data_IF_512447956334
#
_entry.id   IF_512447956334
#
_cell.length_a   1.000
_cell.length_b   1.000
_cell.length_c   1.000
_cell.angle_alpha   90.00
_cell.angle_beta   90.00
_cell.angle_gamma   90.00
#
_symmetry.space_group_name_H-M   'P 1'
#
loop_
_entity.id
_entity.type
_entity.pdbx_description
1 polymer ?
#
# COMPACT_ATOMS: atom_id res chain seq x y z
N UNK A 1 7.56 -12.75 -12.29
CA UNK A 1 5.49 -12.28 -11.71
C UNK A 1 5.75 -11.14 -10.87
N UNK A 2 6.31 -11.03 -10.05
CA UNK A 2 6.51 -9.91 -9.33
C UNK A 2 6.97 -8.96 -9.46
N UNK A 3 8.23 -8.55 -9.85
CA UNK A 3 8.69 -7.38 -11.14
C UNK A 3 7.36 -6.86 -11.93
N UNK A 4 7.47 -7.90 -12.56
CA UNK A 4 6.33 -7.48 -13.62
C UNK A 4 5.10 -7.35 -13.12
N UNK A 5 4.52 -7.41 -11.85
CA UNK A 5 3.30 -7.30 -11.37
C UNK A 5 3.40 -5.70 -11.02
N UNK A 6 4.56 -5.58 -10.18
CA UNK A 6 5.05 -3.80 -9.60
C UNK A 6 4.66 -3.22 -10.79
N UNK A 7 5.30 -3.31 -11.98
CA UNK A 7 5.15 -2.57 -12.99
C UNK A 7 4.24 -2.36 -13.67
N UNK A 8 3.28 -2.59 -13.01
CA UNK A 8 1.80 -2.93 -13.60
C UNK A 8 1.25 -3.27 -14.81
N UNK A 9 2.10 -4.66 -15.19
CA UNK A 9 1.99 -5.18 -15.97
C UNK A 9 0.53 -6.25 -15.82
N UNK A 10 -0.14 -6.30 -16.60
CA UNK A 10 -1.73 -7.26 -16.85
C UNK A 10 -1.12 -8.58 -16.75
N UNK A 11 -1.80 -9.13 -15.73
CA UNK A 11 -2.11 -10.51 -15.45
C UNK A 11 -1.72 -11.67 -16.33
N UNK A 12 -2.77 -11.29 -17.52
CA UNK A 12 -2.62 -11.94 -18.83
C UNK A 12 -1.52 -11.63 -19.68
N UNK A 13 -1.16 -11.01 -19.69
CA UNK A 13 0.45 -10.18 -20.40
C UNK A 13 1.66 -11.27 -19.73
N UNK A 14 1.60 -11.11 -18.23
CA UNK A 14 2.63 -11.79 -17.52
C UNK A 14 2.41 -13.16 -17.33
N UNK A 15 0.61 -13.70 -17.68
CA UNK A 15 1.00 -15.55 -17.80
C UNK A 15 1.30 -15.84 -19.60
N UNK A 16 0.76 -15.18 -20.11
CA UNK A 16 1.67 -15.01 -21.74
C UNK A 16 3.02 -15.48 -21.69
N UNK A 17 3.73 -14.17 -21.40
CA UNK A 17 5.56 -13.88 -21.27
C UNK A 17 6.00 -14.81 -20.44
N UNK A 18 5.32 -15.41 -19.69
CA UNK A 18 6.43 -16.39 -18.31
C UNK A 18 5.77 -17.87 -18.86
N UNK A 19 4.61 -18.01 -19.79
CA UNK A 19 4.12 -19.30 -19.98
C UNK A 19 3.63 -20.46 -18.48
N UNK A 20 2.79 -19.34 -17.92
CA UNK A 20 1.98 -19.82 -16.14
C UNK A 20 0.47 -19.49 -16.34
N UNK A 21 -0.14 -20.06 -15.84
CA UNK A 21 -1.37 -19.90 -15.56
C UNK A 21 -1.54 -18.82 -14.90
N UNK A 22 -2.91 -18.26 -15.63
CA UNK A 22 -3.65 -16.53 -14.96
C UNK A 22 -3.89 -17.10 -13.52
N UNK A 23 -4.00 -18.51 -12.91
CA UNK A 23 -4.01 -17.86 -11.75
C UNK A 23 -3.30 -18.19 -10.57
N UNK A 24 -2.37 -19.07 -11.45
CA UNK A 24 -0.63 -18.78 -10.33
C UNK A 24 -0.04 -17.17 -10.61
N UNK A 25 -0.11 -16.80 -11.31
CA UNK A 25 0.22 -14.93 -11.24
C UNK A 25 -0.35 -14.58 -10.52
N UNK A 26 -2.38 -15.04 -10.41
CA UNK A 26 -3.52 -14.10 -9.33
C UNK A 26 -2.82 -14.03 -7.95
N UNK A 27 -2.49 -15.77 -7.56
CA UNK A 27 -1.86 -16.29 -6.21
C UNK A 27 -0.66 -15.64 -5.88
N UNK A 28 0.48 -15.78 -6.40
CA UNK A 28 1.19 -14.78 -6.73
C UNK A 28 1.22 -13.38 -6.31
N UNK A 29 0.48 -12.83 -6.75
CA UNK A 29 0.29 -11.23 -6.73
C UNK A 29 -0.46 -11.07 -5.26
N UNK A 30 -1.40 -11.75 -4.57
CA UNK A 30 -2.27 -11.95 -3.63
C UNK A 30 -1.45 -12.11 -2.32
N UNK A 31 -0.19 -13.49 -2.63
CA UNK A 31 0.73 -13.82 -1.23
C UNK A 31 1.65 -12.39 -1.41
N UNK A 32 2.10 -11.99 -2.17
CA UNK A 32 2.57 -10.41 -1.95
C UNK A 32 2.30 -9.73 -1.56
N UNK A 33 0.79 -9.63 -1.75
CA UNK A 33 0.19 -8.50 -0.85
C UNK A 33 0.23 -8.49 0.79
N UNK A 34 -0.34 -10.01 0.95
CA UNK A 34 -0.05 -10.55 2.24
C UNK A 34 0.81 -10.47 2.98
N UNK A 35 2.18 -10.82 2.46
CA UNK A 35 3.01 -10.78 3.27
C UNK A 35 3.80 -9.17 3.07
N UNK A 36 3.91 -8.65 2.69
CA UNK A 36 4.08 -6.58 2.65
C UNK A 36 2.70 -6.11 3.71
N UNK A 37 1.35 -6.27 3.49
CA UNK A 37 0.91 -5.82 4.69
C UNK A 37 1.04 -6.02 6.18
N UNK A 38 1.15 -7.70 5.59
CA UNK A 38 1.84 -8.06 7.62
C UNK A 38 3.17 -7.49 7.83
N UNK A 39 4.26 -7.40 7.22
CA UNK A 39 5.42 -6.87 7.49
C UNK A 39 5.04 -4.99 7.79
N UNK A 40 4.31 -4.08 7.06
CA UNK A 40 3.81 -3.23 7.32
C UNK A 40 3.04 -3.10 8.77
N UNK A 41 2.45 -4.16 8.98
CA UNK A 41 1.40 -4.09 10.46
C UNK A 41 2.43 -4.67 11.74
N UNK A 42 3.29 -5.12 11.72
CA UNK A 42 4.28 -5.98 12.48
C UNK A 42 5.32 -4.89 12.30
N UNK A 43 5.80 -3.98 11.99
CA UNK A 43 6.80 -3.24 11.36
C UNK A 43 6.55 -1.54 11.64
N UNK A 44 5.77 -1.08 12.12
CA UNK A 44 4.96 0.05 12.53
C UNK A 44 6.08 0.58 13.33
N UNK A 45 6.95 1.49 13.10
CA UNK A 45 7.95 1.80 13.33
C UNK A 45 7.66 3.82 13.22
N UNK A 46 8.21 4.12 14.13
CA UNK A 46 8.36 5.84 14.64
C UNK A 46 8.94 6.27 13.12
N UNK A 47 8.23 7.17 12.35
CA UNK A 47 8.62 7.68 10.86
C UNK A 47 9.65 8.66 11.24
N UNK A 48 10.41 9.74 10.67
CA UNK A 48 10.61 10.70 10.48
C UNK A 48 12.19 11.12 11.59
N UNK A 49 12.33 12.27 11.89
CA UNK A 49 13.64 12.96 12.62
C UNK A 49 14.90 13.04 11.97
N UNK A 50 16.23 12.75 12.73
CA UNK A 50 16.82 13.23 12.19
C UNK A 50 18.19 11.67 11.76
N UNK A 51 18.26 11.55 10.57
CA UNK A 51 19.86 10.80 10.15
C UNK A 51 20.61 10.86 11.24
N UNK A 52 21.66 9.75 11.22
CA UNK A 52 22.49 9.36 12.28
C UNK A 52 23.81 10.58 10.88
N UNK A 53 23.74 11.43 10.14
CA UNK A 53 24.73 12.84 10.14
C UNK A 53 23.40 13.96 10.43
N UNK A 54 22.74 13.78 11.17
CA UNK A 54 22.07 15.31 11.39
C UNK A 54 21.10 15.65 10.25
N UNK A 55 20.91 15.28 9.32
CA UNK A 55 19.97 15.59 8.44
C UNK A 55 18.67 15.03 8.62
N UNK A 56 17.81 15.76 8.30
CA UNK A 56 15.96 15.73 8.22
C UNK A 56 15.89 14.48 7.33
N UNK A 57 15.42 13.68 8.08
CA UNK A 57 14.24 12.42 6.82
C UNK A 57 12.94 13.11 6.88
N UNK A 58 13.20 12.94 5.26
CA UNK A 58 11.84 12.92 4.50
C UNK A 58 10.53 11.60 4.67
N UNK A 59 9.66 11.86 4.86
CA UNK A 59 8.71 11.27 5.11
C UNK A 59 7.16 11.61 4.25
N UNK A 60 6.76 11.33 3.21
CA UNK A 60 5.91 11.18 2.20
C UNK A 60 4.41 10.58 3.40
N UNK A 61 3.45 11.66 2.85
CA UNK A 61 2.06 11.38 3.98
C UNK A 61 1.34 11.28 2.41
N UNK A 62 0.30 10.43 2.50
CA UNK A 62 -0.78 10.22 1.45
C UNK A 62 -2.16 10.27 2.02
N UNK A 63 -3.49 10.43 1.47
CA UNK A 63 -4.57 10.24 1.84
C UNK A 63 -5.32 9.72 1.07
N UNK A 64 -5.69 8.31 1.38
CA UNK A 64 -6.56 7.22 -0.21
C UNK A 64 -7.65 6.91 0.98
N UNK A 65 -8.73 7.28 0.26
CA UNK A 65 -10.22 7.22 -0.05
C UNK A 65 -10.66 6.06 -0.28
N UNK A 66 -10.79 4.80 0.40
CA UNK A 66 -11.35 3.50 -0.44
C UNK A 66 -13.35 3.71 -0.21
N UNK A 67 -13.50 3.84 -1.50
CA UNK A 67 -15.20 4.06 -1.29
C UNK A 67 -15.65 3.02 -2.15
N UNK A 68 -17.38 2.46 -2.29
CA UNK A 68 -17.73 1.82 -3.30
C UNK A 68 -17.94 1.92 -4.74
N UNK A 69 -17.13 1.38 -5.71
CA UNK A 69 -17.38 2.03 -7.29
C UNK A 69 -19.41 2.30 -7.80
N UNK A 70 -19.24 3.12 -8.20
CA UNK A 70 -20.59 3.65 -8.84
C UNK A 70 -21.38 2.40 -9.06
N UNK A 71 -22.32 2.68 -8.35
CA UNK A 71 -23.73 1.54 -8.67
C UNK A 71 -23.57 0.48 -7.94
N UNK A 72 -22.51 0.34 -7.15
CA UNK A 72 -22.34 -1.03 -6.15
C UNK A 72 -21.78 -2.27 -6.69
N UNK A 73 -21.20 -2.12 -8.38
CA UNK A 73 -20.77 -2.70 -8.89
C UNK A 73 -19.15 -3.16 -8.76
N UNK A 74 -18.83 -4.21 -8.84
CA UNK A 74 -16.94 -4.96 -8.33
C UNK A 74 -17.08 -5.64 -7.37
N UNK A 75 -16.01 -5.09 -6.64
CA UNK A 75 -15.42 -5.26 -5.41
C UNK A 75 -15.57 -4.42 -4.08
N UNK A 76 -16.83 -5.23 -3.10
CA UNK A 76 -17.50 -5.14 -2.38
C UNK A 76 -16.58 -3.98 -1.27
N UNK A 77 -16.31 -2.75 -1.35
CA UNK A 77 -15.13 -1.84 -0.45
C UNK A 77 -16.09 -1.17 0.59
N UNK A 78 -15.80 -1.46 1.95
CA UNK A 78 -16.11 -0.48 3.35
C UNK A 78 -15.67 1.03 2.75
N UNK A 79 -16.44 1.91 3.25
CA UNK A 79 -16.05 3.36 2.64
C UNK A 79 -15.27 3.33 4.18
N UNK A 80 -14.17 3.90 3.98
CA UNK A 80 -13.16 3.92 4.65
C UNK A 80 -11.34 5.04 4.28
N UNK A 81 -11.53 5.85 5.30
CA UNK A 81 -10.09 6.45 5.13
C UNK A 81 -9.15 6.17 5.42
N UNK A 82 -7.72 5.99 4.86
CA UNK A 82 -6.39 5.40 5.32
C UNK A 82 -6.11 7.00 5.32
N UNK A 83 -4.77 6.94 6.25
CA UNK A 83 -3.23 7.33 5.74
C UNK A 83 -2.08 6.36 5.71
N UNK A 84 -1.16 6.70 4.57
CA UNK A 84 -0.27 5.74 4.35
C UNK A 84 0.69 6.63 4.52
N UNK A 85 1.84 6.59 5.09
CA UNK A 85 3.41 7.14 5.08
C UNK A 85 4.59 5.88 5.02
N UNK A 86 5.33 7.02 4.19
CA UNK A 86 6.69 5.60 3.69
C UNK A 86 7.59 6.92 4.21
N UNK A 87 8.73 6.84 4.55
CA UNK A 87 10.10 7.59 5.18
C UNK A 87 11.20 6.89 3.40
N UNK A 88 11.39 8.27 3.04
CA UNK A 88 12.54 8.27 1.71
C UNK A 88 13.83 7.62 2.37
N UNK A 89 14.39 6.85 1.34
CA UNK A 89 15.55 5.95 1.48
C UNK A 89 15.82 4.94 2.38
N UNK A 90 14.33 4.16 3.21
CA UNK A 90 13.91 3.21 4.18
C UNK A 90 13.06 2.37 3.61
N UNK A 91 12.24 1.50 4.50
CA UNK A 91 11.10 0.35 3.81
C UNK A 91 10.19 0.73 5.04
N UNK A 92 10.70 2.34 5.49
CA UNK A 92 9.57 2.18 6.66
C UNK A 92 8.70 2.59 6.70
N UNK A 93 7.63 2.01 7.17
CA UNK A 93 6.29 2.69 6.45
C UNK A 93 4.67 2.55 7.32
N UNK A 94 4.29 3.06 7.88
CA UNK A 94 2.52 2.83 8.27
C UNK A 94 1.34 2.91 7.82
N UNK A 95 0.23 2.52 7.72
CA UNK A 95 -0.91 2.93 7.23
C UNK A 95 -1.83 2.86 8.47
N UNK A 96 -2.59 3.65 8.56
CA UNK A 96 -3.70 3.88 9.43
C UNK A 96 -5.00 4.13 9.30
N UNK A 97 -5.81 3.27 9.64
CA UNK A 97 -7.61 3.36 9.70
C UNK A 97 -7.86 4.61 10.13
N UNK A 98 -8.69 5.74 9.72
CA UNK A 98 -9.00 7.15 10.06
C UNK A 98 -10.78 7.04 10.37
N UNK A 99 -11.23 6.67 11.28
CA UNK A 99 -12.50 5.51 11.55
C UNK A 99 -13.78 6.82 11.63
N UNK A 100 -13.03 8.49 11.90
CA UNK A 100 -13.67 9.51 11.22
C UNK A 100 -13.12 10.85 10.97
N UNK A 101 -13.34 10.88 9.74
CA UNK A 101 -12.76 12.26 9.16
C UNK A 101 -12.84 13.27 9.95
N UNK A 102 -12.21 14.27 11.07
CA UNK A 102 -12.71 15.00 11.81
C UNK A 102 -10.96 15.81 11.38
N UNK A 103 -11.65 17.49 10.97
CA UNK A 103 -9.74 18.20 10.60
C UNK A 103 -8.86 18.11 12.14
N UNK A 104 -9.03 17.61 12.70
CA UNK A 104 -8.72 17.44 13.94
C UNK A 104 -7.15 15.88 13.83
N UNK A 105 -7.54 15.08 13.10
CA UNK A 105 -6.73 14.05 13.36
C UNK A 105 -5.69 14.50 12.39
N UNK A 106 -5.79 15.46 11.26
CA UNK A 106 -4.65 15.90 9.74
C UNK A 106 -3.81 16.89 10.57
N UNK A 107 -3.65 17.41 11.90
CA UNK A 107 -2.66 17.95 11.96
C UNK A 107 -3.26 19.56 11.20
N UNK A 108 -2.73 20.37 11.96
CA UNK A 108 -2.72 22.05 11.67
C UNK A 108 -1.82 22.62 11.37
#
# INVERSE_FOLDING_TARGET
IMYKHINRCPILDIAYELDIHRNTVSEYADLAREVISEYIYSNNDLLGGLNEDGTSKIVEIDESYFFKRKYNRGRLTNDQWYIGSVESGTKKAFIIQVPNRNARLLGK
#
